data_IF_245233501008
#
_entry.id   IF_245233501008
#
_cell.length_a   1.000
_cell.length_b   1.000
_cell.length_c   1.000
_cell.angle_alpha   90.00
_cell.angle_beta   90.00
_cell.angle_gamma   90.00
#
_symmetry.space_group_name_H-M   'P 1'
#
loop_
_entity.id
_entity.type
_entity.pdbx_description
1 polymer ?
#
# COMPACT_ATOMS: atom_id res chain seq x y z
N UNK A 1 -7.75 2.39 16.59
CA UNK A 1 -7.73 1.27 16.06
C UNK A 1 -6.53 0.58 16.61
N UNK A 2 -6.46 -0.43 17.22
CA UNK A 2 -4.89 -1.38 17.71
C UNK A 2 -3.40 -0.82 16.38
N UNK A 3 -2.40 -0.85 17.01
CA UNK A 3 -1.08 -0.45 15.96
C UNK A 3 -0.70 -2.13 15.21
N UNK A 4 -1.22 -3.17 16.09
CA UNK A 4 -0.99 -4.32 15.56
C UNK A 4 -2.03 -4.34 14.35
N UNK A 5 -3.69 -4.13 14.89
CA UNK A 5 -4.36 -4.16 13.48
C UNK A 5 -3.85 -2.87 12.09
N UNK A 6 -3.25 -1.98 12.48
CA UNK A 6 -3.35 -1.25 11.36
C UNK A 6 -2.01 -1.93 10.55
N UNK A 7 -0.93 -2.32 11.38
CA UNK A 7 0.12 -3.00 10.47
C UNK A 7 -0.44 -4.26 10.02
N UNK A 8 -1.09 -5.17 10.20
CA UNK A 8 -2.01 -6.55 9.48
C UNK A 8 -2.91 -5.80 8.01
N UNK A 9 -3.35 -4.64 8.33
CA UNK A 9 -4.31 -4.38 7.09
C UNK A 9 -3.53 -3.79 5.99
N UNK A 10 -2.28 -2.35 6.49
CA UNK A 10 -1.50 -2.06 5.63
C UNK A 10 -0.63 -3.30 4.45
N UNK A 11 -0.05 -4.65 5.57
CA UNK A 11 0.75 -5.38 4.49
C UNK A 11 -0.69 -6.40 3.86
N UNK A 12 -1.67 -6.39 4.26
CA UNK A 12 -2.71 -7.25 3.41
C UNK A 12 -2.98 -6.17 1.99
N UNK A 13 -3.31 -5.42 2.08
CA UNK A 13 -3.50 -4.06 1.06
C UNK A 13 -2.20 -3.84 0.38
N UNK A 14 -0.98 -4.37 0.47
CA UNK A 14 0.00 -4.52 -0.06
C UNK A 14 -0.12 -5.34 -1.57
N UNK A 15 -0.94 -6.69 -1.22
CA UNK A 15 -1.13 -7.51 -1.89
C UNK A 15 -1.95 -7.41 -3.32
N UNK A 16 -2.31 -6.47 -3.44
CA UNK A 16 -3.15 -6.04 -4.95
C UNK A 16 -1.91 -5.42 -5.91
N UNK A 17 -1.39 -4.59 -5.43
CA UNK A 17 -0.18 -3.64 -5.92
C UNK A 17 1.06 -4.78 -6.19
N UNK A 18 1.29 -6.08 -5.04
CA UNK A 18 1.82 -6.90 -5.96
C UNK A 18 1.73 -7.72 -6.80
N UNK A 19 0.73 -7.74 -7.50
CA UNK A 19 -0.02 -8.84 -7.92
C UNK A 19 0.12 -7.74 -9.30
N UNK A 20 -0.42 -6.33 -9.58
CA UNK A 20 -0.63 -5.39 -10.19
C UNK A 20 1.40 -5.29 -10.79
N UNK A 21 2.20 -5.23 -9.93
CA UNK A 21 3.71 -5.39 -10.15
C UNK A 21 3.74 -6.85 -11.49
N UNK A 22 3.82 -7.58 -10.99
CA UNK A 22 3.99 -9.05 -11.56
C UNK A 22 3.45 -9.04 -12.58
N UNK A 23 2.13 -8.59 -13.01
CA UNK A 23 2.00 -8.33 -14.36
C UNK A 23 2.22 -7.73 -15.29
N UNK A 24 2.46 -6.02 -14.91
CA UNK A 24 2.51 -5.24 -15.26
C UNK A 24 4.35 -4.62 -15.55
N UNK A 25 5.17 -5.24 -14.31
CA UNK A 25 6.64 -4.96 -14.33
C UNK A 25 7.61 -6.13 -14.80
N UNK A 26 6.99 -7.45 -14.22
CA UNK A 26 7.46 -8.95 -14.62
C UNK A 26 9.13 -8.77 -13.74
N UNK A 27 9.15 -8.50 -12.25
CA UNK A 27 10.26 -8.27 -12.00
C UNK A 27 10.70 -9.95 -11.39
N UNK A 28 11.99 -9.65 -11.45
CA UNK A 28 12.61 -11.32 -11.49
C UNK A 28 12.21 -11.96 -9.96
N UNK A 29 12.49 -13.45 -9.97
CA UNK A 29 11.60 -14.10 -8.56
C UNK A 29 11.92 -13.85 -7.50
N UNK A 30 13.30 -12.59 -7.59
CA UNK A 30 14.10 -12.57 -6.28
C UNK A 30 12.77 -11.11 -5.37
N UNK A 31 12.13 -10.53 -6.29
CA UNK A 31 11.48 -9.64 -6.01
C UNK A 31 10.43 -10.05 -5.59
N UNK A 32 9.41 -10.97 -5.92
CA UNK A 32 8.22 -11.45 -5.58
C UNK A 32 8.76 -12.65 -4.32
N UNK A 33 9.93 -12.71 -3.98
CA UNK A 33 9.96 -13.56 -2.54
C UNK A 33 10.47 -13.04 -1.74
N UNK A 34 10.64 -11.87 -1.82
CA UNK A 34 11.26 -10.75 -0.93
C UNK A 34 9.65 -10.40 -0.12
N UNK A 35 8.91 -9.78 -1.78
CA UNK A 35 7.88 -9.42 -1.20
C UNK A 35 6.91 -9.55 -0.19
N UNK A 36 6.86 -11.51 -0.56
CA UNK A 36 5.61 -11.84 -0.63
C UNK A 36 6.56 -12.55 1.51
N UNK A 37 7.66 -12.39 1.62
CA UNK A 37 7.94 -12.79 2.62
C UNK A 37 7.42 -11.68 3.89
N UNK A 38 7.72 -10.30 3.27
CA UNK A 38 7.45 -9.49 4.20
C UNK A 38 5.99 -9.20 4.42
N UNK A 39 4.89 -9.83 3.54
CA UNK A 39 3.33 -9.98 3.61
C UNK A 39 3.24 -10.94 4.34
N UNK A 40 3.74 -12.26 4.42
CA UNK A 40 3.54 -13.23 5.33
C UNK A 40 4.04 -13.21 6.76
N UNK A 41 4.32 -11.56 7.28
CA UNK A 41 4.56 -11.46 8.59
C UNK A 41 3.29 -10.94 9.25
N UNK A 42 2.46 -10.93 8.79
CA UNK A 42 1.10 -10.98 8.31
C UNK A 42 0.73 -11.91 9.70
N UNK A 43 1.29 -13.06 9.61
CA UNK A 43 0.56 -14.39 10.45
C UNK A 43 1.44 -14.26 11.96
N UNK A 44 2.96 -13.15 12.31
CA UNK A 44 3.13 -12.88 13.48
C UNK A 44 2.62 -11.81 14.06
N UNK A 45 2.09 -11.25 13.48
CA UNK A 45 0.91 -10.07 13.80
C UNK A 45 0.23 -10.36 14.40
N UNK A 46 -0.81 -11.06 13.76
CA UNK A 46 -2.02 -11.68 14.11
C UNK A 46 -2.24 -13.59 13.58
N UNK A 47 -2.04 -13.96 14.89
CA UNK A 47 -2.17 -15.67 14.46
C UNK A 47 -3.30 -15.97 14.85
N UNK A 48 -3.89 -16.05 13.46
CA UNK A 48 -5.62 -16.49 12.63
C UNK A 48 -5.70 -17.58 11.82
N UNK A 49 -6.54 -18.86 11.95
CA UNK A 49 -6.36 -19.48 10.50
C UNK A 49 -6.61 -18.94 9.45
N UNK A 50 -7.35 -18.30 9.41
CA UNK A 50 -7.39 -17.07 8.02
C UNK A 50 -5.77 -16.42 7.67
N UNK A 51 -5.03 -15.96 8.56
CA UNK A 51 -3.62 -15.35 8.13
C UNK A 51 -3.30 -16.35 7.99
N UNK A 52 -3.35 -17.76 8.64
CA UNK A 52 -1.98 -19.07 8.05
C UNK A 52 -2.78 -19.62 6.80
N UNK A 53 -3.62 -19.75 6.44
CA UNK A 53 -4.58 -20.27 5.03
C UNK A 53 -3.85 -19.19 3.93
N UNK A 54 -3.95 -17.85 3.74
CA UNK A 54 -3.80 -16.51 3.28
C UNK A 54 -2.10 -16.77 3.48
N UNK A 55 -1.52 -16.42 3.81
CA UNK A 55 0.24 -16.58 4.28
C UNK A 55 0.33 -17.79 2.85
N UNK A 56 -0.28 -19.67 3.39
CA UNK A 56 0.15 -20.08 2.36
C UNK A 56 -0.38 -20.32 1.01
N UNK A 57 -1.39 -19.77 1.22
CA UNK A 57 -1.54 -19.32 -0.69
C UNK A 57 -0.37 -18.42 -1.29
N UNK A 58 -0.19 -17.59 -0.19
CA UNK A 58 0.66 -16.33 -1.31
C UNK A 58 1.88 -16.93 -1.65
N UNK A 59 2.59 -18.37 -0.19
CA UNK A 59 3.82 -18.62 -0.80
C UNK A 59 3.35 -19.36 -1.89
N UNK A 60 2.57 -20.28 -2.38
CA UNK A 60 2.07 -21.28 -3.17
C UNK A 60 2.26 -20.15 -4.88
N UNK A 61 2.15 -18.99 -4.38
CA UNK A 61 2.21 -18.06 -6.26
C UNK A 61 3.65 -18.51 -6.44
N UNK A 62 4.43 -18.58 -5.74
CA UNK A 62 6.20 -18.28 -5.87
C UNK A 62 6.39 -19.20 -6.74
N UNK A 63 5.62 -20.97 -7.21
CA UNK A 63 6.06 -22.07 -7.26
C UNK A 63 5.19 -21.88 -8.70
N UNK A 64 4.37 -21.28 -8.55
CA UNK A 64 3.50 -21.20 -9.97
C UNK A 64 3.76 -20.49 -10.93
N UNK A 65 3.50 -21.42 -12.91
CA UNK A 65 4.88 -20.38 -13.48
C UNK A 65 3.37 -19.94 -14.26
N UNK A 66 2.23 -19.81 -14.69
CA UNK A 66 0.92 -19.78 -15.30
C UNK A 66 0.78 -18.47 -14.57
N UNK A 67 0.03 -17.49 -15.61
CA UNK A 67 -0.01 -16.13 -14.84
C UNK A 67 -1.60 -15.78 -14.06
N UNK A 68 -2.21 -16.67 -15.12
CA UNK A 68 -3.45 -16.93 -14.59
C UNK A 68 -3.84 -17.30 -13.30
N UNK A 69 -3.24 -18.64 -12.84
CA UNK A 69 -3.26 -19.14 -11.46
C UNK A 69 -2.50 -18.00 -10.68
N UNK A 70 -1.62 -17.68 -11.06
CA UNK A 70 -1.17 -16.37 -9.72
C UNK A 70 -2.10 -15.41 -9.59
N UNK A 71 -2.66 -14.41 -10.80
CA UNK A 71 -3.48 -14.16 -10.41
C UNK A 71 -4.72 -14.67 -9.33
N UNK A 72 -5.37 -16.01 -9.49
CA UNK A 72 -6.44 -16.27 -8.92
C UNK A 72 -6.01 -15.90 -7.21
N UNK A 73 -4.50 -16.83 -7.09
CA UNK A 73 -4.36 -17.04 -5.86
C UNK A 73 -3.78 -15.61 -4.82
N UNK A 74 -3.41 -14.90 -5.58
CA UNK A 74 -2.99 -13.30 -4.62
C UNK A 74 -4.46 -12.47 -4.64
N UNK A 75 -5.93 -13.00 -5.53
CA UNK A 75 -7.22 -12.67 -5.55
C UNK A 75 -7.33 -13.32 -4.42
N UNK A 76 -7.40 -14.75 -4.42
CA UNK A 76 -8.21 -15.79 -3.14
C UNK A 76 -7.40 -15.17 -1.75
N UNK A 77 -5.80 -15.22 -1.94
CA UNK A 77 -5.55 -14.32 -0.69
C UNK A 77 -6.01 -13.22 -0.09
N UNK A 78 -6.12 -12.00 -0.75
CA UNK A 78 -6.45 -10.89 -0.65
C UNK A 78 -8.06 -10.91 -0.24
N UNK A 79 -8.76 -11.80 -0.78
CA UNK A 79 -9.88 -12.04 0.00
C UNK A 79 -10.25 -12.38 1.70
N UNK A 80 -9.58 -13.54 1.61
CA UNK A 80 -9.54 -14.05 2.75
C UNK A 80 -8.84 -12.74 3.99
N UNK A 81 -8.10 -12.37 3.71
CA UNK A 81 -7.02 -11.42 4.74
C UNK A 81 -8.81 -10.21 5.17
N UNK A 82 -8.96 -9.89 3.69
CA UNK A 82 -10.31 -8.64 3.88
C UNK A 82 -11.38 -9.53 4.86
N UNK A 83 -11.79 -10.69 4.77
CA UNK A 83 -12.86 -11.55 5.23
C UNK A 83 -12.55 -11.25 6.88
N UNK A 84 -11.39 -11.75 7.40
CA UNK A 84 -10.79 -11.53 8.65
C UNK A 84 -10.67 -10.29 9.82
N UNK A 85 -10.48 -9.41 8.43
CA UNK A 85 -10.26 -7.63 8.56
C UNK A 85 -11.55 -7.32 9.12
N UNK A 86 -12.70 -8.16 8.36
CA UNK A 86 -14.49 -7.55 8.56
C UNK A 86 -14.92 -8.30 9.66
N UNK A 87 -14.48 -9.59 10.00
CA UNK A 87 -15.15 -9.83 10.92
C UNK A 87 -14.62 -9.48 12.35
N UNK A 88 -13.37 -8.46 12.52
CA UNK A 88 -12.43 -7.79 13.56
C UNK A 88 -12.97 -6.64 13.25
N UNK A 89 -13.33 -6.42 13.00
CA UNK A 89 -13.73 -4.72 12.92
C UNK A 89 -15.05 -4.51 13.01
N UNK A 90 -16.11 -5.58 13.05
CA UNK A 90 -17.92 -5.76 13.23
C UNK A 90 -18.38 -4.30 12.65
N UNK A 91 -17.68 -3.14 11.85
CA UNK A 91 -18.46 -2.54 11.04
C UNK A 91 -19.63 -2.56 10.42
N UNK A 92 -20.16 -1.59 9.87
CA UNK A 92 -21.03 -1.24 8.68
C UNK A 92 -19.53 -1.07 7.26
N UNK A 93 -19.87 -1.91 6.23
CA UNK A 93 -19.41 -1.71 4.85
C UNK A 93 -18.77 -0.47 4.40
N UNK A 94 -19.81 0.27 4.24
CA UNK A 94 -19.25 1.72 3.99
C UNK A 94 -18.31 2.39 4.76
N UNK A 95 -18.32 1.84 5.77
CA UNK A 95 -17.63 2.68 7.19
C UNK A 95 -16.02 2.16 7.02
N UNK A 96 -16.23 0.80 6.70
CA UNK A 96 -15.22 0.17 6.64
C UNK A 96 -14.19 0.67 5.49
N UNK A 97 -15.17 0.71 4.17
CA UNK A 97 -14.66 1.28 3.07
C UNK A 97 -13.81 2.45 2.80
N UNK A 98 -14.51 3.44 3.81
CA UNK A 98 -13.75 4.85 3.68
C UNK A 98 -12.88 5.04 4.58
N UNK A 99 -13.01 5.04 5.64
CA UNK A 99 -11.95 5.16 7.09
C UNK A 99 -11.24 4.10 7.23
N UNK A 100 -11.46 3.17 6.35
CA UNK A 100 -9.68 1.90 6.68
C UNK A 100 -9.27 1.70 5.49
N UNK A 101 -9.90 1.66 4.36
CA UNK A 101 -9.55 0.88 2.94
C UNK A 101 -8.94 2.28 2.32
N UNK A 102 -9.10 3.36 2.22
CA UNK A 102 -9.19 4.68 1.54
C UNK A 102 -7.24 5.13 2.39
N UNK A 103 -7.73 5.59 3.30
CA UNK A 103 -6.20 5.73 3.92
C UNK A 103 -5.41 4.80 4.25
N UNK A 104 -4.98 3.63 4.24
CA UNK A 104 -4.38 2.07 4.18
C UNK A 104 -3.82 2.41 2.93
N UNK A 105 -4.94 2.00 1.45
CA UNK A 105 -4.49 1.99 0.11
C UNK A 105 -3.59 2.81 -0.18
N UNK A 106 -3.85 4.11 0.33
CA UNK A 106 -2.69 5.15 0.04
C UNK A 106 -1.20 4.30 0.52
N UNK A 107 -1.10 4.18 1.92
CA UNK A 107 0.32 3.94 2.40
C UNK A 107 0.78 2.31 2.25
N UNK A 108 0.10 1.31 1.97
CA UNK A 108 0.48 0.50 1.16
C UNK A 108 1.11 0.76 -0.26
N UNK A 109 0.27 1.81 -1.11
CA UNK A 109 0.70 1.52 -2.51
C UNK A 109 1.72 2.23 -2.62
N UNK A 110 1.88 3.42 -1.77
CA UNK A 110 3.57 4.20 -1.70
C UNK A 110 4.61 2.91 -0.79
N UNK A 111 4.39 2.33 0.04
CA UNK A 111 5.10 1.33 0.26
C UNK A 111 5.79 0.35 -1.00
N UNK A 112 4.55 0.22 -1.61
CA UNK A 112 4.62 -0.66 -3.27
C UNK A 112 5.74 0.00 -3.85
N UNK A 113 5.66 0.96 -4.28
CA UNK A 113 5.97 1.92 -5.26
C UNK A 113 7.71 1.91 -4.76
N UNK A 114 7.71 1.78 -3.34
CA UNK A 114 9.55 2.38 -3.15
C UNK A 114 10.06 1.52 -3.23
N UNK A 115 9.81 -0.32 -2.81
CA UNK A 115 9.97 -1.45 -2.72
C UNK A 115 10.55 -2.05 -4.30
N UNK A 116 9.68 -1.52 -5.08
CA UNK A 116 10.09 -1.93 -6.23
C UNK A 116 11.05 -0.88 -6.91
N UNK A 117 10.84 0.23 -6.25
CA UNK A 117 11.97 1.44 -7.07
C UNK A 117 13.01 0.78 -6.50
N UNK A 118 13.08 0.55 -5.42
CA UNK A 118 14.77 -0.28 -5.13
C UNK A 118 15.15 -1.61 -5.67
N UNK A 119 14.15 -1.79 -5.86
CA UNK A 119 14.56 -3.08 -6.87
C UNK A 119 14.82 -2.87 -7.72
N UNK A 120 14.40 -2.27 -8.77
CA UNK A 120 15.05 -1.31 -10.06
C UNK A 120 16.25 -0.70 -9.76
N UNK A 121 16.72 -0.51 -8.86
CA UNK A 121 18.12 0.07 -9.01
C UNK A 121 19.29 -1.00 -8.84
N UNK A 122 18.60 -2.55 -8.49
CA UNK A 122 19.37 -3.89 -8.15
C UNK A 122 19.12 -4.06 -10.05
N UNK A 123 18.14 -3.84 -10.54
CA UNK A 123 17.62 -4.58 -11.70
C UNK A 123 17.50 -3.88 -12.82
N UNK A 124 17.62 -2.80 -13.67
CA UNK A 124 17.63 -2.02 -14.09
C UNK A 124 16.83 -2.23 -15.42
N UNK A 125 16.92 -3.55 -15.51
CA UNK A 125 16.23 -3.95 -17.20
C UNK A 125 14.48 -4.07 -16.75
N UNK A 126 13.82 -3.44 -15.95
CA UNK A 126 12.66 -3.60 -15.34
C UNK A 126 11.60 -2.18 -15.93
N UNK A 127 10.24 -2.32 -15.88
CA UNK A 127 9.58 -1.29 -16.94
C UNK A 127 9.18 -0.38 -15.53
N UNK A 128 9.71 1.11 -15.93
CA UNK A 128 9.17 2.15 -15.22
C UNK A 128 7.78 2.16 -15.37
N UNK A 129 7.03 2.14 -16.50
CA UNK A 129 5.70 1.86 -16.44
C UNK A 129 4.84 2.05 -15.37
N UNK A 130 4.95 1.00 -14.76
CA UNK A 130 4.26 0.37 -13.74
C UNK A 130 4.61 1.14 -12.59
N UNK A 131 5.60 1.49 -12.01
CA UNK A 131 6.00 2.07 -10.81
C UNK A 131 5.07 3.56 -11.02
N UNK A 132 5.72 4.33 -12.34
CA UNK A 132 4.73 5.46 -12.48
C UNK A 132 3.28 5.16 -12.55
N UNK A 133 2.51 4.72 -12.65
CA UNK A 133 1.49 4.47 -12.48
C UNK A 133 0.77 4.11 -11.28
N UNK A 134 1.65 3.34 -10.56
CA UNK A 134 1.44 3.10 -8.95
C UNK A 134 1.97 4.72 -8.18
N UNK A 135 2.86 5.62 -8.81
CA UNK A 135 3.25 6.44 -8.16
C UNK A 135 2.11 7.86 -8.30
N UNK A 136 1.77 7.79 -9.95
CA UNK A 136 -0.18 8.76 -10.07
C UNK A 136 -1.31 8.23 -9.34
N UNK A 137 -1.72 7.01 -9.03
CA UNK A 137 -2.02 6.39 -7.99
C UNK A 137 -2.51 6.79 -6.47
N UNK A 138 -1.44 6.84 -6.04
CA UNK A 138 -1.41 7.46 -4.86
C UNK A 138 -1.31 9.30 -4.54
N UNK A 139 -0.62 9.76 -5.60
CA UNK A 139 -1.36 11.25 -5.58
C UNK A 139 -2.46 11.56 -5.35
N UNK A 140 -2.99 10.70 -6.56
CA UNK A 140 -4.57 10.81 -6.54
C UNK A 140 -5.43 10.33 -5.99
N UNK A 141 -5.29 9.34 -4.77
CA UNK A 141 -5.48 8.83 -3.16
C UNK A 141 -5.39 9.44 -2.63
N UNK A 142 -4.09 10.40 -2.22
CA UNK A 142 -3.80 11.54 -1.60
C UNK A 142 -4.80 12.97 -1.57
N UNK A 143 -5.07 13.08 -2.84
CA UNK A 143 -5.75 13.92 -2.93
C UNK A 143 -7.01 13.99 -3.13
N UNK A 144 -7.53 12.70 -2.91
CA UNK A 144 -9.14 12.39 -3.21
C UNK A 144 -9.12 12.45 -1.50
N UNK A 145 -8.47 11.82 -0.38
CA UNK A 145 -8.89 11.66 0.89
C UNK A 145 -9.11 13.31 1.55
N UNK A 146 -8.56 14.60 1.10
CA UNK A 146 -8.06 15.51 1.53
C UNK A 146 -9.64 16.37 2.07
N UNK A 147 -10.75 16.19 0.79
CA UNK A 147 -12.05 16.90 1.40
C UNK A 147 -12.72 15.85 2.03
N UNK A 148 -12.85 14.60 1.99
CA UNK A 148 -13.18 13.87 2.67
C UNK A 148 -13.12 13.63 4.49
N UNK A 149 -11.72 14.22 4.79
CA UNK A 149 -11.20 14.25 5.90
C UNK A 149 -11.47 15.73 6.44
N UNK A 150 -11.71 16.82 5.44
CA UNK A 150 -12.42 18.49 5.44
C UNK A 150 -13.75 18.23 6.05
N UNK A 151 -14.01 17.78 5.53
CA UNK A 151 -15.70 17.91 5.59
C UNK A 151 -15.97 16.88 6.93
N UNK A 152 -14.88 16.13 7.83
CA UNK A 152 -15.44 15.46 8.32
C UNK A 152 -15.93 13.56 8.08
N UNK A 153 -16.13 13.60 6.80
CA UNK A 153 -16.58 12.06 6.23
C UNK A 153 -15.76 10.90 7.10
N UNK A 154 -14.29 11.28 7.16
CA UNK A 154 -13.36 10.19 7.62
C UNK A 154 -13.14 10.86 8.63
N UNK A 155 -12.65 10.25 9.80
CA UNK A 155 -12.27 10.38 11.23
C UNK A 155 -12.86 12.23 12.18
N UNK A 156 -14.57 11.94 12.45
CA UNK A 156 -14.73 12.32 13.32
C UNK A 156 -14.64 12.72 14.14
N UNK A 157 -14.95 13.88 14.75
CA UNK A 157 -14.59 14.63 16.06
C UNK A 157 -13.22 14.67 16.91
N UNK A 158 -12.16 14.42 15.79
CA UNK A 158 -11.05 14.84 15.28
C UNK A 158 -10.51 15.95 15.83
N UNK A 159 -9.96 16.76 17.18
CA UNK A 159 -9.40 17.75 17.36
C UNK A 159 -8.58 18.58 16.36
N UNK A 160 -9.16 20.06 16.30
CA UNK A 160 -8.82 21.02 15.02
C UNK A 160 -7.60 21.18 14.78
N UNK A 161 -6.84 21.26 15.76
CA UNK A 161 -5.03 20.86 15.83
C UNK A 161 -4.67 19.76 14.97
N UNK A 162 -4.90 18.36 15.16
CA UNK A 162 -4.72 17.16 14.59
C UNK A 162 -5.03 17.04 13.75
N UNK A 163 -6.69 17.91 13.02
CA UNK A 163 -7.37 17.82 11.74
C UNK A 163 -6.35 17.72 10.79
N UNK A 164 -5.74 19.48 11.01
CA UNK A 164 -4.94 20.56 10.06
C UNK A 164 -4.01 19.68 9.88
N UNK A 165 -3.04 19.31 10.82
CA UNK A 165 -1.89 18.45 10.65
C UNK A 165 -1.96 17.13 9.50
N UNK A 166 -2.86 16.56 10.21
CA UNK A 166 -3.39 15.58 9.18
C UNK A 166 -3.74 15.67 7.66
N UNK A 167 -4.35 16.89 7.55
CA UNK A 167 -4.31 17.66 6.31
C UNK A 167 -2.99 18.41 5.36
N UNK A 168 -2.18 18.29 6.00
CA UNK A 168 -0.82 18.85 5.85
C UNK A 168 -0.09 17.77 5.89
N UNK A 169 0.08 16.56 6.37
CA UNK A 169 0.69 15.37 5.81
C UNK A 169 -0.21 14.56 4.92
N UNK A 170 -1.43 14.48 4.81
CA UNK A 170 -1.81 14.20 3.01
C UNK A 170 -1.99 15.17 1.98
N UNK A 171 -1.33 16.34 1.82
CA UNK A 171 -1.15 17.21 1.37
C UNK A 171 -0.07 17.00 0.47
N UNK A 172 1.54 17.46 1.26
CA UNK A 172 2.66 16.57 1.70
C UNK A 172 3.21 15.50 0.98
N UNK A 173 2.13 13.91 1.50
CA UNK A 173 2.22 13.09 0.82
C UNK A 173 1.78 13.25 -0.71
N UNK A 174 1.05 13.44 -1.65
CA UNK A 174 0.22 13.47 -2.49
C UNK A 174 1.42 14.34 -3.53
N UNK A 175 2.01 15.25 -2.85
CA UNK A 175 2.94 16.65 -3.78
C UNK A 175 4.10 15.33 -3.96
N UNK A 176 4.82 14.84 -3.31
CA UNK A 176 5.78 13.69 -3.18
C UNK A 176 5.74 12.67 -3.85
N UNK A 177 4.39 12.14 -3.95
CA UNK A 177 4.04 11.02 -4.48
C UNK A 177 4.04 11.35 -6.19
N UNK A 178 3.16 12.80 -6.73
CA UNK A 178 3.43 13.15 -7.92
C UNK A 178 4.89 13.40 -8.10
N UNK A 179 5.69 14.07 -7.75
CA UNK A 179 6.86 14.51 -7.61
C UNK A 179 7.86 13.19 -8.11
N UNK A 180 7.55 12.07 -7.35
CA UNK A 180 8.23 10.60 -7.53
C UNK A 180 7.89 10.25 -9.11
N UNK A 181 5.93 10.77 -9.36
CA UNK A 181 5.85 10.13 -11.02
C UNK A 181 6.77 10.78 -11.71
N UNK A 182 6.61 12.63 -11.49
CA UNK A 182 7.53 12.90 -12.10
C UNK A 182 8.84 13.19 -12.70
N UNK A 183 9.73 12.91 -11.45
CA UNK A 183 11.12 12.20 -11.83
C UNK A 183 11.28 10.58 -12.22
N UNK A 184 10.20 9.86 -12.13
CA UNK A 184 10.16 8.51 -13.00
C UNK A 184 10.23 8.73 -14.45
N UNK A 185 9.41 9.88 -14.92
CA UNK A 185 9.57 10.12 -16.52
C UNK A 185 10.69 10.36 -16.90
N UNK A 186 11.96 11.04 -15.99
CA UNK A 186 13.24 11.43 -16.66
C UNK A 186 14.17 9.98 -17.10
N UNK A 187 14.56 10.55 -18.40
CA UNK A 187 15.22 9.42 -19.33
C UNK A 187 16.19 8.76 -18.27
N UNK A 188 16.81 9.52 -17.58
CA UNK A 188 18.49 8.91 -16.72
C UNK A 188 17.65 8.05 -15.58
N UNK A 189 18.88 7.27 -15.44
CA UNK A 189 18.92 6.81 -14.15
C UNK A 189 19.09 7.52 -12.93
N UNK A 190 19.07 8.61 -12.66
CA UNK A 190 19.21 9.73 -11.64
C UNK A 190 17.70 9.75 -11.21
N UNK A 191 16.41 9.78 -11.90
CA UNK A 191 15.41 10.03 -11.88
C UNK A 191 14.70 8.84 -11.22
N UNK A 192 15.05 7.61 -11.46
CA UNK A 192 15.07 6.57 -10.00
C UNK A 192 15.35 6.84 -9.15
N UNK A 193 16.61 7.19 -8.87
CA UNK A 193 17.36 7.36 -7.55
C UNK A 193 16.70 8.20 -7.06
N UNK A 194 16.36 9.44 -7.56
CA UNK A 194 15.39 10.75 -6.62
C UNK A 194 13.98 10.26 -6.61
N UNK A 195 13.33 9.72 -7.13
CA UNK A 195 12.19 8.92 -7.28
C UNK A 195 11.81 8.16 -5.84
N UNK A 196 12.66 7.24 -5.69
CA UNK A 196 13.01 6.43 -4.29
C UNK A 196 13.00 7.46 -3.05
N UNK A 197 13.94 8.25 -3.13
CA UNK A 197 13.58 9.12 -1.95
C UNK A 197 12.58 9.66 -1.61
N UNK A 198 11.92 10.19 -2.60
CA UNK A 198 10.67 10.72 -2.69
C UNK A 198 9.53 9.94 -2.69
N UNK A 199 9.87 8.84 -2.70
CA UNK A 199 8.48 7.72 -2.03
C UNK A 199 8.73 7.06 -0.66
N UNK A 200 9.73 7.27 -0.16
CA UNK A 200 10.38 7.09 0.90
C UNK A 200 9.94 8.64 1.91
N UNK A 201 10.36 9.67 1.83
CA UNK A 201 9.45 10.74 2.25
C UNK A 201 7.88 11.04 2.37
N UNK A 202 7.55 10.16 1.15
CA UNK A 202 5.56 9.91 0.78
C UNK A 202 5.45 8.86 1.91
N UNK A 203 5.97 7.95 2.12
CA UNK A 203 6.03 6.68 2.88
C UNK A 203 5.85 7.23 4.50
N UNK A 204 7.18 8.14 4.82
CA UNK A 204 6.62 8.67 6.05
C UNK A 204 5.25 9.72 6.77
N UNK A 205 5.34 10.45 5.51
CA UNK A 205 4.84 11.56 5.77
C UNK A 205 2.96 10.55 5.62
N UNK A 206 2.74 9.92 4.96
CA UNK A 206 1.72 8.99 4.61
C UNK A 206 1.59 8.18 6.11
N UNK A 207 2.42 7.42 6.17
CA UNK A 207 2.31 6.58 7.60
C UNK A 207 1.90 7.63 8.61
N UNK A 208 2.23 8.81 8.99
CA UNK A 208 1.69 9.90 9.85
C UNK A 208 0.51 9.61 9.96
N UNK A 209 -0.34 10.45 8.51
CA UNK A 209 -1.42 10.53 8.21
C UNK A 209 -2.32 9.63 8.43
N UNK A 210 -2.40 8.92 7.79
CA UNK A 210 -3.02 7.44 8.34
C UNK A 210 -3.34 7.02 9.38
N UNK A 211 -2.00 6.90 10.12
CA UNK A 211 -1.56 6.30 11.14
C UNK A 211 -2.43 7.26 12.13
N UNK A 212 -2.39 8.78 11.91
CA UNK A 212 -2.99 9.54 13.10
C UNK A 212 -4.34 10.04 13.02
N UNK A 213 -5.20 9.43 12.02
CA UNK A 213 -6.27 9.74 11.46
C UNK A 213 -6.75 8.04 12.22
N UNK A 214 -6.33 7.37 12.12
CA UNK A 214 -7.21 5.81 12.29
C UNK A 214 -6.57 5.70 14.01
N UNK A 215 -5.96 6.26 14.52
CA UNK A 215 -5.74 5.76 15.67
C UNK A 215 -6.32 6.74 17.11
N UNK A 216 -6.47 8.39 16.04
CA UNK A 216 -7.15 9.32 16.84
C UNK A 216 -8.77 9.32 16.68
N UNK A 217 -9.33 8.49 16.01
CA UNK A 217 -10.46 8.14 15.65
C UNK A 217 -11.15 7.07 16.46
#
# INVERSE_FOLDING_TARGET
>A
MELNLFVYVLLAYCIPFLLYSNYRINPRKGFSILFVSIISTVILLKFSFFSLIAGVILALTLKIEKDIFKFIFYGLSFLILNIDIFIKLDLSISVFLLNYVLPISLTSGVLSSMMIGHWFLVDPTISKEGMMKIALLCSILSLLILPLVFFEIIGPDIDSIFKNVILVLYTSAGILSFASYRSLAEKSYTGVMASTGLSYLSLIVSLGASGGLLLLS
#
